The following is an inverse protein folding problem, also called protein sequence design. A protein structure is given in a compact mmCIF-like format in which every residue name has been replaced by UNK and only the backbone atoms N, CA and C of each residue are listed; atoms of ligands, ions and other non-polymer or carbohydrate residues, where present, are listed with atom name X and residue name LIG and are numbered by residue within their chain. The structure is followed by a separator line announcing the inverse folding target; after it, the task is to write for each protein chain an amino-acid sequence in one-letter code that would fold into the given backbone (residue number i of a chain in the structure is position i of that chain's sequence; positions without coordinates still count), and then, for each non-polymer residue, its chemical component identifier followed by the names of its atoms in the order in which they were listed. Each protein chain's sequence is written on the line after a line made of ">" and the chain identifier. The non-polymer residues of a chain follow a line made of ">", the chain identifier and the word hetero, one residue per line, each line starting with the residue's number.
data_IF_791343593867
#
_entry.id   IF_791343593867
#
_cell.length_a   1.000
_cell.length_b   1.000
_cell.length_c   1.000
_cell.angle_alpha   90.00
_cell.angle_beta   90.00
_cell.angle_gamma   90.00
#
_symmetry.space_group_name_H-M   'P 1'
#
loop_
_entity.id
_entity.type
_entity.pdbx_description
1 polymer ?
#
# COMPACT_ATOMS: atom_id res chain seq x y z
N UNK A 1 1.11 -12.46 30.50
CA UNK A 1 1.80 -12.85 29.45
C UNK A 1 3.20 -12.97 29.54
N UNK A 2 4.26 -12.22 30.50
CA UNK A 2 5.17 -11.62 30.57
C UNK A 2 6.80 -12.59 30.54
N UNK A 3 7.68 -12.66 29.37
CA UNK A 3 8.74 -13.38 29.31
C UNK A 3 8.80 -14.77 28.94
N UNK A 4 9.05 -14.84 28.22
CA UNK A 4 10.02 -16.73 27.66
C UNK A 4 10.76 -16.24 27.18
N UNK A 5 12.28 -16.62 27.91
CA UNK A 5 13.90 -16.54 28.12
C UNK A 5 14.15 -14.90 27.90
N UNK A 6 13.65 -14.46 29.11
CA UNK A 6 14.43 -12.92 29.26
C UNK A 6 14.59 -12.31 28.26
N UNK A 7 14.03 -12.42 27.40
CA UNK A 7 13.44 -11.70 25.88
C UNK A 7 12.02 -10.94 25.93
N UNK A 8 11.68 -10.19 25.51
CA UNK A 8 10.10 -9.44 25.19
C UNK A 8 9.28 -11.04 24.70
N UNK A 9 8.53 -11.44 24.66
CA UNK A 9 7.88 -12.88 24.28
C UNK A 9 7.49 -11.75 22.70
N UNK A 10 7.19 -10.42 22.98
CA UNK A 10 6.01 -9.40 21.75
C UNK A 10 7.05 -10.07 19.95
N UNK A 11 8.56 -9.67 20.09
CA UNK A 11 9.49 -9.69 18.77
C UNK A 11 9.34 -11.46 18.07
N UNK A 12 9.96 -12.53 19.39
CA UNK A 12 9.83 -13.72 19.03
C UNK A 12 8.48 -14.26 18.49
N UNK A 13 7.14 -13.69 19.09
CA UNK A 13 6.15 -14.32 18.33
C UNK A 13 5.59 -13.73 16.90
N UNK A 14 5.98 -12.88 17.12
CA UNK A 14 5.81 -11.69 15.32
C UNK A 14 7.02 -12.37 14.20
N UNK A 15 8.34 -12.60 14.54
CA UNK A 15 9.28 -12.92 13.75
C UNK A 15 9.53 -14.03 13.30
N UNK A 16 8.84 -15.66 14.23
CA UNK A 16 8.45 -16.72 14.05
C UNK A 16 7.61 -16.68 12.24
N UNK A 17 6.87 -16.43 12.23
CA UNK A 17 5.58 -17.05 11.48
C UNK A 17 6.45 -16.02 9.68
N UNK A 18 7.54 -14.85 9.86
CA UNK A 18 7.86 -14.46 8.99
C UNK A 18 9.04 -15.21 8.05
N UNK A 19 9.53 -15.92 9.25
CA UNK A 19 10.88 -16.73 8.73
C UNK A 19 10.09 -18.60 8.29
N UNK A 20 8.80 -18.65 9.79
CA UNK A 20 8.33 -20.12 9.34
C UNK A 20 7.45 -20.35 7.79
N UNK A 21 6.95 -19.29 7.37
CA UNK A 21 6.53 -19.32 6.32
C UNK A 21 7.05 -19.49 5.27
N UNK A 22 8.22 -19.06 4.89
CA UNK A 22 9.08 -19.07 3.29
C UNK A 22 9.48 -20.18 3.28
N UNK A 23 10.12 -20.90 4.69
CA UNK A 23 10.58 -22.18 5.16
C UNK A 23 9.05 -23.57 4.47
N UNK A 24 8.28 -23.20 5.03
CA UNK A 24 7.36 -24.08 5.26
C UNK A 24 6.69 -24.27 3.90
N UNK A 25 7.20 -23.32 2.63
CA UNK A 25 6.30 -23.10 1.89
C UNK A 25 7.37 -23.91 0.37
N UNK A 26 8.65 -23.95 0.96
CA UNK A 26 10.05 -24.19 0.13
C UNK A 26 9.84 -25.74 0.45
N UNK A 27 9.57 -26.41 1.93
CA UNK A 27 9.17 -27.72 2.42
C UNK A 27 8.27 -28.43 1.24
N UNK A 28 7.26 -27.38 1.35
CA UNK A 28 5.72 -28.14 0.62
C UNK A 28 6.13 -28.06 -1.02
N UNK A 29 6.99 -27.27 -1.60
CA UNK A 29 7.02 -27.80 -2.76
C UNK A 29 8.32 -28.76 -3.12
N UNK A 30 8.90 -28.63 -1.74
CA UNK A 30 10.14 -30.20 -2.14
C UNK A 30 9.81 -31.50 -1.91
N UNK A 31 8.30 -31.48 -0.92
CA UNK A 31 7.84 -32.81 -0.76
C UNK A 31 6.81 -33.10 -2.32
N UNK A 32 6.43 -31.79 -2.68
CA UNK A 32 5.20 -32.07 -4.11
C UNK A 32 6.65 -32.56 -4.86
N UNK A 33 7.38 -31.73 -5.36
CA UNK A 33 8.87 -32.73 -6.27
C UNK A 33 9.28 -33.82 -5.95
N UNK A 34 9.71 -34.23 -4.70
CA UNK A 34 10.55 -35.54 -3.97
C UNK A 34 9.49 -36.50 -3.35
N UNK A 35 8.71 -37.30 -3.81
CA UNK A 35 7.82 -37.99 -3.15
C UNK A 35 8.52 -38.99 -2.58
N UNK A 36 9.40 -39.67 -2.26
CA UNK A 36 10.73 -40.16 -1.61
C UNK A 36 11.03 -39.92 -0.32
N UNK A 37 11.03 -38.27 -0.02
CA UNK A 37 11.10 -37.41 0.94
C UNK A 37 10.26 -37.56 2.20
N UNK A 38 8.68 -37.88 1.30
CA UNK A 38 7.63 -37.30 2.05
C UNK A 38 7.64 -38.50 3.28
N UNK A 39 8.08 -39.85 3.26
CA UNK A 39 8.03 -41.07 4.19
C UNK A 39 8.67 -40.39 5.30
N UNK A 40 10.42 -40.29 5.29
CA UNK A 40 10.62 -40.06 6.75
C UNK A 40 10.67 -37.95 7.08
N UNK A 41 10.30 -37.42 6.46
CA UNK A 41 10.40 -36.09 6.60
C UNK A 41 8.96 -35.68 7.25
N UNK A 42 7.70 -36.49 6.76
CA UNK A 42 6.23 -36.62 7.61
C UNK A 42 6.54 -35.92 8.84
N UNK A 43 6.67 -36.22 9.89
CA UNK A 43 6.31 -35.72 11.18
C UNK A 43 6.64 -34.34 11.63
N UNK A 44 8.03 -33.85 10.65
CA UNK A 44 8.79 -32.67 11.05
C UNK A 44 8.01 -31.94 10.02
N UNK A 45 7.28 -32.60 8.79
CA UNK A 45 6.94 -31.41 8.11
C UNK A 45 5.19 -30.88 8.78
N UNK A 46 4.34 -32.35 9.29
CA UNK A 46 3.32 -32.09 10.20
C UNK A 46 3.24 -30.46 11.45
N UNK A 47 4.98 -31.47 12.10
CA UNK A 47 5.08 -30.43 13.46
C UNK A 47 5.49 -28.88 12.85
N UNK A 48 6.12 -28.97 12.16
CA UNK A 48 6.20 -27.66 11.16
C UNK A 48 5.18 -26.94 10.63
N UNK A 49 4.26 -27.63 9.90
CA UNK A 49 3.24 -26.74 9.53
C UNK A 49 2.17 -26.16 10.57
N UNK A 50 1.85 -26.96 11.59
CA UNK A 50 0.81 -27.03 13.08
C UNK A 50 1.54 -25.98 13.83
N UNK A 51 2.99 -25.81 14.00
CA UNK A 51 3.76 -24.51 14.75
C UNK A 51 3.55 -23.19 13.78
N UNK A 52 3.72 -23.04 12.68
CA UNK A 52 3.84 -22.36 12.01
C UNK A 52 1.88 -21.65 12.01
N UNK A 53 1.20 -22.41 11.74
CA UNK A 53 0.06 -22.07 12.00
C UNK A 53 -0.76 -21.57 13.36
N UNK A 54 -0.52 -22.41 14.66
CA UNK A 54 -0.60 -21.57 15.71
C UNK A 54 0.28 -19.98 15.90
N UNK A 55 1.72 -19.85 15.53
CA UNK A 55 2.28 -18.53 15.57
C UNK A 55 1.88 -17.90 14.89
N UNK A 56 1.15 -17.82 13.76
CA UNK A 56 0.25 -16.99 12.96
C UNK A 56 -0.80 -16.70 13.83
N UNK A 57 -1.67 -17.51 13.76
CA UNK A 57 -2.99 -17.58 14.84
C UNK A 57 -2.49 -16.20 15.99
N UNK A 58 -1.48 -16.62 16.75
CA UNK A 58 -0.91 -15.97 17.86
C UNK A 58 -0.69 -14.44 17.79
N UNK A 59 0.26 -14.35 16.52
CA UNK A 59 0.92 -13.08 16.24
C UNK A 59 -0.50 -11.81 15.94
N UNK A 60 -1.54 -12.43 14.66
CA UNK A 60 -2.62 -12.23 14.48
C UNK A 60 -3.32 -11.52 15.77
N UNK A 61 -3.61 -12.35 16.17
CA UNK A 61 -4.38 -12.00 17.60
C UNK A 61 -3.64 -11.34 18.81
N UNK A 62 -2.78 -11.36 18.61
CA UNK A 62 -1.75 -9.64 19.13
C UNK A 62 -1.91 -8.77 18.73
N UNK A 63 -2.12 -8.50 17.22
CA UNK A 63 -2.41 -7.07 16.54
C UNK A 63 -3.89 -6.70 16.55
N UNK A 64 -5.04 -7.92 16.73
CA UNK A 64 -6.35 -7.25 17.10
C UNK A 64 -6.49 -6.87 18.06
N UNK A 65 -6.00 -7.62 19.25
CA UNK A 65 -6.01 -6.70 20.69
C UNK A 65 -5.40 -5.36 20.91
N UNK A 66 -4.49 -4.97 20.24
CA UNK A 66 -3.71 -3.75 20.01
C UNK A 66 -4.37 -2.65 19.66
N UNK A 67 -5.54 -2.53 18.36
CA UNK A 67 -6.08 -2.28 17.29
C UNK A 67 -7.37 -1.85 17.71
N UNK A 68 -7.98 -2.87 19.12
CA UNK A 68 -8.84 -2.29 19.92
C UNK A 68 -8.66 -1.19 21.39
N UNK A 69 -6.87 -0.57 21.28
CA UNK A 69 -6.52 0.20 22.27
C UNK A 69 -6.28 1.61 21.70
N UNK A 70 -6.10 1.69 20.51
CA UNK A 70 -5.20 2.71 19.73
C UNK A 70 -6.66 3.32 18.42
N UNK A 71 -7.11 4.53 18.83
CA UNK A 71 -8.09 5.28 17.00
C UNK A 71 -7.05 5.11 16.17
N UNK A 72 -7.17 3.70 15.43
CA UNK A 72 -6.21 2.95 14.15
C UNK A 72 -6.79 4.65 13.23
N UNK A 73 -5.48 4.83 12.63
CA UNK A 73 -5.42 5.55 11.13
C UNK A 73 -5.81 4.46 10.04
N UNK A 74 -6.17 4.60 9.04
CA UNK A 74 -6.21 3.99 7.73
C UNK A 74 -5.27 3.13 7.52
N UNK A 75 -4.02 3.39 7.93
CA UNK A 75 -2.83 2.65 7.33
C UNK A 75 -2.72 1.12 8.32
N UNK A 76 -3.42 1.50 9.52
CA UNK A 76 -3.12 0.28 10.81
C UNK A 76 -4.27 -0.98 9.81
N UNK A 77 -5.04 -0.69 9.50
CA UNK A 77 -6.27 -1.42 8.87
C UNK A 77 -5.89 -2.06 7.67
N UNK A 78 -5.19 -1.50 6.75
CA UNK A 78 -4.53 -1.91 5.75
C UNK A 78 -3.17 -3.21 6.06
N UNK A 79 -2.48 -3.08 7.11
CA UNK A 79 -2.10 -4.03 7.59
C UNK A 79 -2.69 -4.93 8.59
N UNK A 80 -3.42 -5.02 8.47
CA UNK A 80 -4.64 -5.50 9.30
C UNK A 80 -5.22 -6.81 8.67
N UNK A 81 -5.67 -5.81 7.91
CA UNK A 81 -6.56 -7.02 6.47
C UNK A 81 -5.92 -7.74 6.20
N UNK A 82 -4.59 -7.35 5.74
CA UNK A 82 -3.34 -8.38 4.76
C UNK A 82 -3.02 -9.92 5.78
N UNK A 83 -3.05 -9.15 6.96
CA UNK A 83 -2.37 -10.02 8.06
C UNK A 83 -3.60 -11.18 8.16
N UNK A 84 -4.88 -11.03 8.42
CA UNK A 84 -6.03 -11.70 8.40
C UNK A 84 -5.91 -12.88 7.26
N UNK A 85 -6.32 -12.31 5.81
CA UNK A 85 -6.10 -12.45 4.56
C UNK A 85 -4.85 -13.80 4.89
N UNK A 86 -3.99 -13.18 5.30
CA UNK A 86 -2.29 -14.38 5.16
C UNK A 86 -2.79 -15.21 6.71
N UNK A 87 -3.79 -15.22 7.30
CA UNK A 87 -3.83 -16.30 8.55
C UNK A 87 -4.59 -17.16 7.47
N UNK A 88 -5.45 -17.07 6.57
CA UNK A 88 -6.25 -18.08 6.02
C UNK A 88 -5.67 -18.95 4.85
N UNK A 89 -4.32 -18.43 4.27
CA UNK A 89 -3.50 -18.91 3.36
C UNK A 89 -2.41 -20.20 3.90
N UNK A 90 -2.21 -19.58 5.10
CA UNK A 90 -0.90 -20.34 6.05
C UNK A 90 -1.66 -21.38 6.07
N UNK A 91 -3.43 -21.39 7.19
CA UNK A 91 -4.28 -22.40 7.03
C UNK A 91 -4.60 -23.64 6.43
N UNK A 92 -4.42 -22.90 4.83
CA UNK A 92 -5.12 -23.34 3.50
C UNK A 92 -3.32 -24.26 3.24
N UNK A 93 -2.93 -23.74 3.21
CA UNK A 93 -1.15 -24.34 3.05
C UNK A 93 -0.57 -25.81 4.30
N UNK A 94 -1.17 -24.93 5.65
CA UNK A 94 -0.80 -26.46 6.53
C UNK A 94 -1.85 -27.45 6.53
N UNK A 95 -3.14 -27.59 5.93
CA UNK A 95 -3.99 -28.43 5.91
C UNK A 95 -3.77 -29.19 4.33
N UNK A 96 -3.80 -28.67 3.58
CA UNK A 96 -2.79 -29.11 1.94
C UNK A 96 -1.95 -30.11 2.36
N UNK A 97 -0.88 -29.79 3.25
CA UNK A 97 0.21 -29.81 3.16
C UNK A 97 -0.22 -31.40 4.25
N UNK A 98 -0.58 -31.49 5.46
CA UNK A 98 -0.93 -32.13 5.99
C UNK A 98 -1.71 -33.22 4.97
N UNK A 99 -2.50 -32.85 4.40
CA UNK A 99 -3.53 -34.36 3.38
C UNK A 99 -2.57 -34.36 2.45
N UNK A 100 -1.68 -34.39 1.72
CA UNK A 100 -0.30 -34.51 1.09
C UNK A 100 0.58 -35.53 1.34
N UNK A 101 1.03 -35.14 2.78
CA UNK A 101 1.73 -36.10 3.27
C UNK A 101 0.95 -36.94 3.68
N UNK A 102 -0.10 -37.26 4.44
CA UNK A 102 -1.02 -38.32 4.95
C UNK A 102 -1.74 -39.28 3.63
N UNK A 103 -2.78 -38.75 2.91
CA UNK A 103 -2.95 -39.51 1.95
C UNK A 103 -2.03 -40.12 0.89
N UNK A 104 -0.83 -39.43 0.76
CA UNK A 104 0.36 -39.97 0.02
C UNK A 104 1.29 -41.26 0.64
N UNK A 105 0.20 -41.90 1.48
CA UNK A 105 1.02 -43.29 2.37
C UNK A 105 0.62 -44.53 1.91
N UNK A 106 -1.36 -44.65 1.72
CA UNK A 106 -1.72 -45.30 1.61
C UNK A 106 -2.48 -45.72 0.44
N UNK A 107 -2.70 -44.54 -0.44
CA UNK A 107 -3.81 -45.06 -1.46
C UNK A 107 -3.56 -44.32 -3.01
N UNK A 108 -2.52 -43.33 -2.48
CA UNK A 108 -2.68 -42.27 -4.32
C UNK A 108 -2.18 -43.20 -5.30
N UNK A 109 -1.61 -44.51 -5.15
CA UNK A 109 -1.09 -45.74 -5.83
C UNK A 109 -2.22 -46.30 -6.51
N UNK A 110 -3.72 -45.81 -6.42
CA UNK A 110 -4.61 -46.22 -7.36
C UNK A 110 -5.59 -45.45 -7.33
N UNK A 111 -5.00 -43.84 -7.47
CA UNK A 111 -5.55 -42.70 -7.53
C UNK A 111 -4.77 -41.84 -7.91
N UNK A 112 -4.23 -41.56 -9.29
CA UNK A 112 -3.30 -40.75 -8.93
C UNK A 112 -4.48 -38.85 -9.44
N UNK A 113 -5.60 -38.92 -10.48
CA UNK A 113 -6.14 -37.38 -10.60
C UNK A 113 -5.90 -36.84 -9.04
N UNK A 114 -6.05 -37.67 -7.54
CA UNK A 114 -6.53 -37.04 -6.81
C UNK A 114 -5.37 -36.09 -5.78
N UNK A 115 -4.20 -36.86 -6.06
CA UNK A 115 -3.39 -36.75 -5.44
C UNK A 115 -2.15 -35.63 -6.53
N UNK A 116 -2.76 -35.25 -7.86
CA UNK A 116 -2.25 -34.16 -8.48
C UNK A 116 -3.04 -33.06 -7.72
N UNK A 117 -4.37 -33.32 -7.93
CA UNK A 117 -5.30 -31.92 -7.32
C UNK A 117 -4.32 -31.65 -5.86
N UNK A 118 -4.30 -32.30 -5.27
CA UNK A 118 -3.92 -31.53 -3.25
C UNK A 118 -2.37 -30.99 -4.34
N UNK A 119 -1.30 -31.82 -4.32
CA UNK A 119 -0.49 -31.21 -4.92
C UNK A 119 -0.58 -29.58 -5.56
N UNK A 120 -1.25 -29.69 -6.33
CA UNK A 120 -1.25 -28.35 -7.04
C UNK A 120 -2.29 -27.47 -5.82
N UNK A 121 -3.00 -28.06 -5.18
CA UNK A 121 -3.58 -26.81 -4.22
C UNK A 121 -2.50 -26.29 -2.97
N UNK A 122 -1.46 -27.58 -2.84
CA UNK A 122 -0.46 -27.34 -1.81
C UNK A 122 0.29 -26.20 -2.68
N UNK A 123 0.76 -26.32 -3.67
CA UNK A 123 1.50 -24.90 -4.57
C UNK A 123 1.03 -24.19 -4.25
N UNK A 124 -0.37 -24.17 -4.77
CA UNK A 124 -0.83 -22.50 -4.81
C UNK A 124 -1.08 -22.02 -3.40
N UNK A 125 -1.26 -22.29 -2.33
CA UNK A 125 -1.22 -21.76 -1.15
C UNK A 125 -0.36 -21.54 -0.45
N UNK A 126 1.23 -22.39 -1.41
CA UNK A 126 2.65 -22.39 -1.04
C UNK A 126 2.73 -20.97 -1.18
N UNK A 127 2.68 -20.39 -2.57
CA UNK A 127 3.13 -19.23 -3.02
C UNK A 127 2.25 -18.06 -2.82
N UNK A 128 0.74 -18.35 -2.49
CA UNK A 128 0.16 -17.36 -1.69
C UNK A 128 -0.30 -16.90 -0.55
N UNK A 129 0.76 -17.77 0.42
CA UNK A 129 1.06 -17.42 1.84
C UNK A 129 2.73 -16.64 1.63
N UNK A 130 3.27 -17.61 0.65
CA UNK A 130 4.47 -16.66 0.38
C UNK A 130 4.26 -14.85 0.24
N UNK A 131 3.51 -14.84 -0.75
CA UNK A 131 3.36 -13.52 -1.50
C UNK A 131 2.76 -12.22 -0.49
N UNK A 132 1.29 -12.74 -0.03
CA UNK A 132 0.82 -12.04 0.98
C UNK A 132 1.92 -12.08 2.22
N UNK A 133 2.83 -12.96 2.73
CA UNK A 133 3.79 -12.40 4.06
C UNK A 133 4.67 -11.30 3.25
N UNK A 134 5.13 -10.89 2.26
CA UNK A 134 6.11 -9.98 1.37
C UNK A 134 4.79 -8.95 1.70
N UNK A 135 3.33 -9.13 1.39
CA UNK A 135 2.59 -7.58 1.17
C UNK A 135 2.72 -7.16 2.94
N UNK A 136 2.00 -8.35 3.46
CA UNK A 136 2.19 -7.65 5.22
C UNK A 136 3.53 -7.07 5.71
N UNK A 137 4.02 -7.67 5.37
CA UNK A 137 6.00 -6.92 5.60
C UNK A 137 6.07 -5.82 5.46
N UNK A 138 5.52 -5.71 4.02
CA UNK A 138 5.98 -3.89 3.03
C UNK A 138 5.18 -3.05 4.04
N UNK A 139 4.32 -3.80 4.01
CA UNK A 139 3.35 -2.75 5.31
C UNK A 139 3.35 -2.45 6.36
N UNK A 140 3.91 -3.47 6.90
CA UNK A 140 4.52 -3.03 8.51
C UNK A 140 5.92 -2.41 8.09
N UNK A 141 6.77 -2.36 7.56
CA UNK A 141 7.73 -1.39 7.32
C UNK A 141 7.46 -0.19 6.83
N UNK A 142 6.37 0.15 5.99
CA UNK A 142 6.19 1.33 5.35
C UNK A 142 5.23 2.39 7.06
N UNK A 143 4.81 1.53 7.81
CA UNK A 143 4.34 2.00 9.16
C UNK A 143 5.28 2.25 10.01
N UNK A 144 6.30 1.82 10.05
CA UNK A 144 7.68 2.28 11.07
C UNK A 144 8.98 3.00 10.49
N UNK A 145 8.93 3.20 8.92
CA UNK A 145 10.16 3.97 8.49
C UNK A 145 9.53 4.89 7.35
N UNK A 146 8.51 4.80 6.79
CA UNK A 146 8.04 5.36 5.50
C UNK A 146 8.28 6.98 6.10
N UNK A 147 7.89 7.44 7.27
CA UNK A 147 8.43 9.24 7.54
C UNK A 147 10.02 9.64 8.01
N UNK A 148 10.74 8.51 7.94
CA UNK A 148 12.02 8.15 8.52
C UNK A 148 12.68 8.74 7.55
N UNK A 149 12.23 7.72 5.95
CA UNK A 149 13.29 7.91 4.89
C UNK A 149 12.94 9.63 4.04
N UNK A 150 12.12 10.15 4.57
CA UNK A 150 11.15 11.47 4.31
C UNK A 150 12.64 12.78 5.12
N UNK A 151 12.39 12.14 6.03
CA UNK A 151 13.41 13.06 7.20
C UNK A 151 15.19 13.03 6.39
N UNK A 152 15.61 12.08 6.54
CA UNK A 152 17.09 11.63 6.14
C UNK A 152 17.38 12.66 4.63
N UNK A 153 16.64 12.97 4.24
CA UNK A 153 16.30 13.54 2.51
C UNK A 153 16.73 14.87 3.05
N UNK A 154 15.95 15.17 4.05
CA UNK A 154 16.05 16.99 4.56
C UNK A 154 16.67 17.09 5.07
N UNK A 155 17.39 16.21 5.87
CA UNK A 155 18.86 16.23 7.24
C UNK A 155 20.15 16.64 6.36
N UNK A 156 20.20 16.47 5.09
CA UNK A 156 21.43 16.25 4.47
C UNK A 156 22.00 17.21 3.94
N UNK A 157 21.29 18.43 3.92
CA UNK A 157 20.88 20.00 3.02
C UNK A 157 21.61 21.11 4.21
N UNK A 158 21.34 21.01 5.83
CA UNK A 158 21.00 21.87 6.63
C UNK A 158 22.40 21.49 7.26
N UNK A 159 23.42 21.18 7.22
CA UNK A 159 24.94 21.62 8.26
C UNK A 159 25.64 22.12 7.23
N UNK A 160 25.83 23.99 7.26
CA UNK A 160 26.73 24.41 7.45
C UNK A 160 26.88 25.56 8.05
N UNK A 161 26.96 25.53 9.52
CA UNK A 161 27.44 26.45 10.34
C UNK A 161 27.29 27.81 10.38
N UNK A 162 26.22 27.89 11.26
CA UNK A 162 25.87 29.12 11.68
C UNK A 162 26.96 29.99 12.76
N UNK A 163 27.42 31.27 12.54
CA UNK A 163 27.86 32.14 13.06
C UNK A 163 27.19 33.66 13.62
N UNK A 164 27.01 33.73 14.00
CA UNK A 164 26.14 35.27 14.46
C UNK A 164 26.51 36.32 14.35
N UNK A 165 25.74 37.10 13.85
CA UNK A 165 25.59 38.48 13.49
C UNK A 165 24.42 39.55 13.49
N UNK A 166 24.52 40.07 13.72
CA UNK A 166 23.67 41.71 13.19
C UNK A 166 22.66 41.77 12.52
N UNK A 167 21.37 42.37 13.47
CA UNK A 167 20.51 43.06 12.94
C UNK A 167 20.66 44.33 11.86
N UNK A 168 19.93 44.44 10.85
CA UNK A 168 19.17 45.79 10.09
C UNK A 168 17.83 45.66 9.86
N UNK A 169 17.27 46.73 10.15
CA UNK A 169 15.82 47.17 10.11
C UNK A 169 16.08 47.89 8.86
N UNK A 170 14.78 47.72 7.92
CA UNK A 170 14.21 48.65 7.00
C UNK A 170 12.45 48.64 6.48
N UNK A 171 12.10 49.43 7.04
CA UNK A 171 10.50 49.61 7.19
C UNK A 171 10.51 50.19 5.12
N UNK A 172 9.34 49.67 4.59
CA UNK A 172 8.93 51.00 3.76
C UNK A 172 7.13 51.04 3.58
N UNK A 173 6.41 51.93 3.35
CA UNK A 173 4.61 51.54 3.91
C UNK A 173 4.29 51.88 2.36
N UNK A 174 2.78 51.67 2.12
CA UNK A 174 2.07 52.39 1.27
C UNK A 174 1.90 52.03 -0.21
N UNK A 175 0.55 51.75 -0.45
CA UNK A 175 -0.91 51.82 -0.25
C UNK A 175 -1.65 51.29 -1.93
N UNK A 176 -2.46 50.84 -1.99
CA UNK A 176 -3.71 50.71 -2.70
C UNK A 176 -3.65 51.62 -3.95
N UNK A 177 -3.99 50.80 -5.74
CA UNK A 177 -5.51 51.36 -5.60
C UNK A 177 -6.29 50.59 -6.81
N UNK A 178 -7.07 50.48 -7.43
CA UNK A 178 -8.40 50.05 -8.04
C UNK A 178 -8.30 50.64 -9.30
N UNK A 179 -8.76 49.46 -10.34
CA UNK A 179 -9.84 49.97 -11.66
C UNK A 179 -10.28 48.72 -12.57
N UNK A 180 -11.46 48.71 -12.03
CA UNK A 180 -12.53 47.76 -13.17
C UNK A 180 -11.97 48.28 -14.34
N UNK A 181 -12.76 47.13 -15.55
CA UNK A 181 -13.70 47.62 -16.69
C UNK A 181 -13.90 45.86 -17.59
N UNK A 182 -14.62 45.93 -17.42
CA UNK A 182 -15.74 45.01 -18.12
C UNK A 182 -16.20 45.01 -19.73
N UNK A 183 -15.70 44.32 -20.54
CA UNK A 183 -16.78 44.33 -21.76
C UNK A 183 -17.03 42.93 -22.91
N UNK A 184 -18.17 42.63 -23.31
CA UNK A 184 -18.54 41.44 -24.02
C UNK A 184 -18.21 41.71 -24.95
N UNK A 185 -18.36 40.49 -26.21
CA UNK A 185 -19.34 39.57 -27.53
C UNK A 185 -18.67 39.65 -28.69
N UNK A 186 -18.75 38.30 -29.30
CA UNK A 186 -19.12 37.63 -30.13
C UNK A 186 -18.86 37.60 -31.51
N UNK A 187 -18.29 36.86 -32.44
CA UNK A 187 -18.56 35.98 -33.65
C UNK A 187 -18.13 36.49 -34.97
N UNK A 188 -17.36 35.65 -35.92
CA UNK A 188 -17.60 35.27 -37.09
C UNK A 188 -17.35 33.65 -37.28
N UNK A 189 -17.77 33.56 -38.67
CA UNK A 189 -17.51 31.78 -38.74
C UNK A 189 -16.49 31.31 -39.30
N UNK A 190 -16.70 29.76 -39.75
CA UNK A 190 -16.01 29.20 -40.12
C UNK A 190 -15.99 28.54 -41.75
N UNK A 191 -15.06 27.71 -42.16
CA UNK A 191 -15.45 26.35 -42.48
C UNK A 191 -14.11 25.31 -42.44
N UNK A 192 -14.44 23.98 -41.77
CA UNK A 192 -14.14 22.80 -41.56
C UNK A 192 -12.87 22.11 -42.91
N UNK A 193 -12.14 21.86 -41.42
CA UNK A 193 -11.06 20.33 -41.45
C UNK A 193 -11.17 20.33 -39.94
N UNK A 194 -11.47 18.71 -39.37
CA UNK A 194 -11.61 17.98 -38.22
C UNK A 194 -10.02 18.18 -37.76
N UNK A 195 -9.76 19.39 -36.48
CA UNK A 195 -8.97 19.26 -35.32
C UNK A 195 -9.86 20.09 -34.12
N UNK A 196 -11.06 19.21 -33.70
CA UNK A 196 -11.50 19.55 -32.12
C UNK A 196 -10.26 20.33 -31.45
N UNK A 197 -10.03 21.42 -31.48
CA UNK A 197 -9.32 22.90 -30.64
C UNK A 197 -10.10 21.87 -29.20
N UNK A 198 -9.36 20.52 -28.60
CA UNK A 198 -9.99 20.65 -27.19
C UNK A 198 -9.18 21.60 -26.39
N UNK A 199 -10.40 22.73 -25.79
CA UNK A 199 -10.03 23.09 -25.43
C UNK A 199 -8.98 22.49 -24.02
N UNK A 200 -7.66 23.56 -23.78
CA UNK A 200 -7.25 22.43 -22.18
C UNK A 200 -8.16 22.38 -21.24
N UNK A 201 -8.31 20.69 -20.45
CA UNK A 201 -8.89 20.27 -19.99
C UNK A 201 -8.62 21.00 -18.76
N UNK A 202 -9.64 21.54 -18.05
CA UNK A 202 -9.54 22.57 -16.99
C UNK A 202 -9.11 21.45 -15.43
N UNK A 203 -8.14 21.37 -15.33
CA UNK A 203 -7.56 20.27 -13.65
C UNK A 203 -8.46 20.82 -12.67
N UNK A 204 -8.68 21.80 -12.25
CA UNK A 204 -9.42 22.32 -10.94
C UNK A 204 -10.72 21.58 -10.94
N UNK A 205 -11.28 22.02 -11.70
CA UNK A 205 -12.61 21.84 -12.28
C UNK A 205 -13.36 19.96 -12.65
N UNK A 206 -12.20 19.53 -12.74
CA UNK A 206 -12.03 18.26 -12.89
C UNK A 206 -11.65 17.21 -11.34
N UNK A 207 -10.81 18.00 -10.94
CA UNK A 207 -10.48 17.74 -9.59
C UNK A 207 -11.70 18.10 -8.64
N UNK A 208 -12.61 18.87 -7.99
CA UNK A 208 -13.69 19.36 -7.85
C UNK A 208 -14.69 18.33 -7.64
N UNK A 209 -15.13 18.19 -9.02
CA UNK A 209 -15.85 17.10 -9.36
C UNK A 209 -16.00 15.61 -9.55
N UNK A 210 -14.58 15.35 -9.25
CA UNK A 210 -14.49 13.84 -9.15
C UNK A 210 -13.23 13.43 -8.02
N UNK A 211 -12.69 13.96 -7.54
CA UNK A 211 -11.84 13.82 -6.39
C UNK A 211 -11.45 14.59 -4.70
N UNK A 212 -12.38 15.54 -4.97
CA UNK A 212 -11.97 16.37 -3.47
C UNK A 212 -13.01 15.91 -2.53
N UNK A 213 -14.09 14.97 -2.85
CA UNK A 213 -15.22 14.22 -2.12
C UNK A 213 -14.50 13.28 -1.30
N UNK A 214 -13.49 12.95 -1.39
CA UNK A 214 -12.33 11.92 -0.81
C UNK A 214 -10.97 12.52 -0.72
N UNK A 215 -10.12 12.91 -1.17
CA UNK A 215 -8.90 13.75 -1.15
C UNK A 215 -8.89 15.22 -0.34
N UNK A 216 -10.35 15.88 -0.37
CA UNK A 216 -10.48 17.08 0.16
C UNK A 216 -10.75 18.30 -1.03
N UNK A 217 -11.35 19.27 -0.89
CA UNK A 217 -10.84 20.30 -1.88
C UNK A 217 -9.26 21.11 -1.65
N UNK A 218 -8.59 21.37 -0.76
CA UNK A 218 -7.23 21.82 -0.68
C UNK A 218 -6.54 20.18 -0.70
N UNK A 219 -6.91 18.54 -0.92
CA UNK A 219 -5.66 18.20 -0.77
C UNK A 219 -5.47 17.51 -0.16
N UNK A 220 -6.41 17.83 1.41
CA UNK A 220 -5.09 17.15 2.80
C UNK A 220 -5.61 15.93 3.24
N UNK A 221 -7.21 15.62 2.31
CA UNK A 221 -6.92 13.81 2.15
C UNK A 221 -8.52 13.82 3.74
N UNK A 222 -9.37 12.96 3.25
CA UNK A 222 -10.74 13.05 4.10
C UNK A 222 -10.91 11.30 4.32
N UNK A 223 -11.63 10.86 3.31
CA UNK A 223 -12.01 9.40 3.25
C UNK A 223 -10.40 9.06 2.23
N UNK A 224 -10.07 9.55 1.20
CA UNK A 224 -8.58 9.40 0.58
C UNK A 224 -7.75 9.99 1.56
N UNK A 225 -5.64 9.45 0.85
CA UNK A 225 -5.17 9.95 1.84
C UNK A 225 -4.83 10.97 0.89
N UNK A 226 -3.85 12.21 2.16
CA UNK A 226 -3.95 13.23 1.12
C UNK A 226 -2.71 13.39 -0.01
N UNK A 227 -3.44 14.75 -0.47
CA UNK A 227 -2.33 14.74 -2.07
C UNK A 227 -1.33 15.93 -1.60
N UNK A 228 -1.60 16.27 -0.75
CA UNK A 228 -0.33 17.27 -0.52
C UNK A 228 0.74 17.07 -0.54
N UNK A 229 1.80 17.54 -1.16
CA UNK A 229 3.03 17.29 -1.22
C UNK A 229 3.52 16.23 -1.74
N UNK A 230 2.57 15.73 -2.78
CA UNK A 230 2.39 14.81 -3.96
C UNK A 230 3.36 14.38 -4.66
N UNK A 231 3.74 15.79 -5.48
CA UNK A 231 4.65 15.81 -6.47
C UNK A 231 6.52 15.12 -6.66
N UNK A 232 6.36 15.78 -5.03
CA UNK A 232 8.04 15.45 -4.29
C UNK A 232 7.95 14.13 -3.59
N UNK A 233 7.07 13.53 -3.55
CA UNK A 233 6.82 11.78 -2.78
C UNK A 233 7.38 10.90 -3.98
N UNK A 234 6.17 11.12 -5.04
CA UNK A 234 6.05 10.58 -6.35
C UNK A 234 6.37 11.41 -7.27
N UNK A 235 7.77 11.12 -7.82
CA UNK A 235 8.49 12.29 -8.85
C UNK A 235 8.10 11.70 -10.30
N UNK A 236 7.84 10.62 -10.06
CA UNK A 236 7.03 9.96 -11.35
C UNK A 236 5.90 9.72 -11.30
N UNK A 237 5.33 10.90 -12.05
CA UNK A 237 3.66 11.01 -12.76
C UNK A 237 2.89 10.07 -12.94
N UNK A 238 3.79 8.74 -13.88
CA UNK A 238 3.29 8.00 -14.68
C UNK A 238 2.16 6.79 -13.40
N UNK A 239 2.65 6.81 -12.36
CA UNK A 239 2.13 5.87 -11.11
C UNK A 239 0.76 6.56 -10.72
N UNK A 240 1.06 7.86 -11.02
CA UNK A 240 -0.61 8.57 -10.41
C UNK A 240 -1.99 8.15 -11.73
N UNK A 241 -1.27 8.75 -13.12
CA UNK A 241 -1.67 8.77 -14.22
C UNK A 241 -2.47 7.34 -13.81
N UNK A 242 -1.13 5.91 -13.63
CA UNK A 242 -2.10 4.56 -13.92
C UNK A 242 -2.86 4.31 -12.49
N UNK A 243 -3.06 5.31 -11.26
CA UNK A 243 -3.52 4.81 -10.61
C UNK A 243 -4.94 5.26 -10.55
N UNK A 244 -5.15 6.60 -11.20
CA UNK A 244 -6.32 7.28 -11.88
C UNK A 244 -7.11 6.52 -12.53
N UNK A 245 -5.89 5.66 -14.00
CA UNK A 245 -6.87 5.41 -14.44
C UNK A 245 -7.36 4.01 -14.31
N UNK A 246 -6.75 3.64 -13.40
CA UNK A 246 -7.24 1.85 -13.23
C UNK A 246 -7.51 1.73 -11.69
N UNK A 247 -8.06 2.64 -10.67
CA UNK A 247 -8.03 2.85 -9.34
C UNK A 247 -7.06 2.03 -8.45
N UNK A 248 -7.55 1.76 -7.52
CA UNK A 248 -6.98 1.22 -6.30
C UNK A 248 -7.76 0.44 -5.39
N UNK A 249 -7.33 -0.05 -4.06
CA UNK A 249 -8.19 -0.33 -3.16
C UNK A 249 -9.87 -0.16 -3.22
N UNK A 250 -9.74 1.39 -2.48
CA UNK A 250 -11.64 2.16 -2.27
C UNK A 250 -11.38 3.20 -3.30
N UNK A 251 -10.74 3.53 -4.11
CA UNK A 251 -10.41 4.52 -4.97
C UNK A 251 -10.98 4.21 -6.30
N UNK A 252 -11.87 4.36 -6.85
CA UNK A 252 -12.69 4.15 -8.13
C UNK A 252 -11.77 4.56 -9.18
N UNK A 253 -11.44 3.54 -10.61
CA UNK A 253 -11.35 3.71 -11.31
C UNK A 253 -12.17 4.86 -12.50
N UNK A 254 -11.04 5.62 -13.11
CA UNK A 254 -11.75 7.09 -14.19
C UNK A 254 -11.21 6.46 -15.68
N UNK A 255 -10.82 5.65 -16.08
CA UNK A 255 -10.01 5.91 -17.18
C UNK A 255 -11.29 5.40 -18.11
N UNK A 256 -12.47 5.35 -17.84
CA UNK A 256 -13.68 5.04 -18.40
C UNK A 256 -14.74 6.23 -18.39
N UNK A 257 -14.07 6.97 -17.61
CA UNK A 257 -14.96 8.38 -17.38
C UNK A 257 -14.23 9.77 -17.73
N UNK A 258 -12.73 9.85 -17.54
CA UNK A 258 -11.94 10.63 -18.19
C UNK A 258 -11.25 10.22 -19.22
N UNK A 259 -10.69 11.11 -20.03
CA UNK A 259 -10.24 10.71 -21.56
C UNK A 259 -8.74 11.19 -20.68
N UNK A 260 -7.76 10.95 -21.47
CA UNK A 260 -5.83 10.61 -20.92
C UNK A 260 -6.03 12.05 -20.69
N UNK A 261 -6.27 13.22 -21.80
CA UNK A 261 -5.85 14.44 -21.72
C UNK A 261 -6.67 15.10 -20.26
N UNK A 262 -7.61 14.61 -19.89
CA UNK A 262 -8.41 15.20 -18.67
C UNK A 262 -7.62 14.92 -17.56
N UNK A 263 -7.40 13.21 -17.22
CA UNK A 263 -6.29 13.05 -16.34
C UNK A 263 -5.41 13.30 -16.16
N UNK A 264 -4.52 13.75 -17.03
CA UNK A 264 -3.25 14.42 -17.12
C UNK A 264 -3.34 16.19 -16.65
N UNK A 265 -4.83 16.60 -16.55
CA UNK A 265 -4.72 17.93 -16.34
C UNK A 265 -4.96 18.02 -14.98
N UNK A 266 -5.90 16.90 -14.28
CA UNK A 266 -5.93 16.71 -12.93
C UNK A 266 -5.04 16.43 -12.17
N UNK A 267 -3.68 15.53 -12.86
CA UNK A 267 -2.54 15.66 -12.22
C UNK A 267 -1.88 16.55 -12.58
N UNK A 268 -1.79 17.62 -13.32
CA UNK A 268 -1.09 18.69 -13.31
C UNK A 268 -1.18 19.53 -11.74
N UNK A 269 -3.23 19.77 -12.22
CA UNK A 269 -3.17 20.67 -10.94
C UNK A 269 -2.90 20.01 -9.80
N UNK A 270 -3.61 19.17 -9.05
CA UNK A 270 -3.48 19.04 -8.07
C UNK A 270 -1.58 18.58 -7.50
N UNK A 271 -0.75 18.04 -8.33
CA UNK A 271 0.60 18.22 -7.74
C UNK A 271 1.63 19.61 -7.98
N UNK A 272 0.69 20.74 -8.86
CA UNK A 272 0.89 22.36 -8.55
C UNK A 272 0.42 23.08 -7.22
N UNK A 273 -0.91 22.43 -7.43
CA UNK A 273 -1.99 23.45 -6.24
C UNK A 273 -1.05 22.75 -4.89
N UNK A 274 -0.99 21.62 -4.69
CA UNK A 274 -0.48 21.02 -3.03
C UNK A 274 0.62 20.27 -3.44
N UNK A 275 1.42 21.57 -3.17
CA UNK A 275 2.85 21.81 -2.91
C UNK A 275 3.30 21.82 -1.49
N UNK A 276 3.45 21.35 -0.94
CA UNK A 276 3.90 21.48 0.60
C UNK A 276 3.22 22.26 1.58
N UNK A 277 2.24 21.92 2.34
CA UNK A 277 1.73 21.96 3.55
C UNK A 277 1.55 24.26 4.38
N UNK A 278 1.35 24.52 2.68
CA UNK A 278 0.64 25.99 3.15
C UNK A 278 -1.01 25.67 3.88
N UNK A 279 -0.38 25.83 5.13
CA UNK A 279 -1.80 26.24 5.97
C UNK A 279 -2.37 27.84 5.70
N UNK A 280 -3.21 28.20 4.93
CA UNK A 280 -3.88 28.82 5.19
C UNK A 280 -4.85 28.77 6.53
N UNK A 281 -4.20 28.81 7.50
CA UNK A 281 -4.68 29.54 8.82
C UNK A 281 -5.25 30.84 8.37
N UNK A 282 -6.23 31.14 8.01
CA UNK A 282 -7.12 32.16 7.58
C UNK A 282 -8.41 32.23 9.33
N UNK A 283 -8.40 33.18 9.62
CA UNK A 283 -8.71 33.99 11.23
C UNK A 283 -10.44 33.55 11.15
#
# INVERSE_FOLDING_TARGET
>A
MESVFDLPAHPLMVHFPVVAIPVLSILAILLVLKPSLRSSWRWFAIGLAVITAISTLLAASSGEALVELIEADDWVEDHESLGETLRIFVIGLAASLTALVLIARDEISAKRPIGIGISAITILFALLATVWTIRTGHEGANLTWGGVVETEAETTTTTTTAAPTTTTTATTTSAADAATTTTTTSTTTAPSTTAAAVGTPNGMALYEANCARCHGSDGVGTRGPSLGGIAAKHPEVQNEINQITNGGDRMPSFGDKLTEAEILAVVGYYREAFTEGEHSHDD
#
